data_IF_881384093079
#
_entry.id   IF_881384093079
#
_cell.length_a   1.000
_cell.length_b   1.000
_cell.length_c   1.000
_cell.angle_alpha   90.00
_cell.angle_beta   90.00
_cell.angle_gamma   90.00
#
_symmetry.space_group_name_H-M   'P 1'
#
loop_
_entity.id
_entity.type
_entity.pdbx_description
1 polymer ?
#
# COMPACT_ATOMS: atom_id res chain seq x y z
N UNK A 1 -12.48 1.49 -6.65
CA UNK A 1 -11.67 2.28 -7.33
C UNK A 1 -9.82 1.63 -6.74
N UNK A 2 -9.37 1.14 -7.60
CA UNK A 2 -8.11 0.22 -7.18
C UNK A 2 -6.97 1.22 -6.64
N UNK A 3 -6.93 2.69 -6.50
CA UNK A 3 -5.93 3.55 -6.26
C UNK A 3 -6.12 3.65 -4.66
N UNK A 4 -4.53 3.37 -4.27
CA UNK A 4 -4.48 3.30 -2.30
C UNK A 4 -4.27 4.80 -2.43
N UNK A 5 -5.60 5.30 -1.58
CA UNK A 5 -5.08 6.79 -1.46
C UNK A 5 -4.18 6.69 -0.39
N UNK A 6 -3.60 8.25 -0.04
CA UNK A 6 -2.39 8.41 1.56
C UNK A 6 -3.34 7.90 2.62
N UNK A 7 -4.84 8.70 2.55
CA UNK A 7 -5.92 8.38 3.56
C UNK A 7 -5.97 7.29 4.14
N UNK A 8 -6.65 5.72 2.96
CA UNK A 8 -6.37 4.57 2.99
C UNK A 8 -4.83 4.03 3.76
N UNK A 9 -3.61 4.74 3.16
CA UNK A 9 -2.59 3.89 4.09
C UNK A 9 -2.29 4.23 5.27
N UNK A 10 -2.74 6.01 5.64
CA UNK A 10 -2.70 6.14 6.97
C UNK A 10 -3.66 5.53 8.06
N UNK A 11 -5.01 5.06 7.68
CA UNK A 11 -5.99 4.19 8.44
C UNK A 11 -5.24 2.55 8.66
N UNK A 12 -4.88 2.25 7.64
CA UNK A 12 -4.33 0.89 7.84
C UNK A 12 -2.70 0.40 8.48
N UNK A 13 -1.83 2.02 8.73
CA UNK A 13 -0.42 1.61 9.11
C UNK A 13 -0.90 2.01 10.87
N UNK A 14 -2.47 2.96 11.02
CA UNK A 14 -2.77 3.21 12.03
C UNK A 14 -3.00 2.03 12.78
N UNK A 15 -3.84 0.74 11.74
CA UNK A 15 -4.42 -0.29 12.52
C UNK A 15 -3.43 -1.43 12.65
N UNK A 16 -2.50 -1.43 12.19
CA UNK A 16 -1.46 -1.90 12.04
C UNK A 16 -0.49 -1.68 13.45
N UNK A 17 -0.32 -0.40 13.77
CA UNK A 17 0.89 -0.31 14.75
C UNK A 17 0.17 -0.30 15.94
N UNK A 18 -1.43 -0.64 16.09
CA UNK A 18 -2.16 -0.87 17.15
C UNK A 18 -2.23 -2.30 17.13
N UNK A 19 -2.38 -2.98 16.57
CA UNK A 19 -2.23 -4.20 16.59
C UNK A 19 -1.11 -4.91 17.17
N UNK A 20 0.14 -4.48 16.66
CA UNK A 20 1.51 -4.68 17.22
C UNK A 20 1.81 -4.32 18.37
N UNK A 21 1.20 -2.94 18.96
CA UNK A 21 1.27 -2.42 20.33
C UNK A 21 0.92 -3.06 21.46
N UNK A 22 -0.45 -3.59 20.90
CA UNK A 22 -1.45 -5.01 21.77
C UNK A 22 -0.72 -6.45 21.85
N UNK A 23 0.20 -6.89 20.68
CA UNK A 23 0.34 -8.07 20.96
C UNK A 23 1.94 -7.93 21.73
N UNK A 24 2.52 -6.81 21.78
CA UNK A 24 4.02 -6.76 22.41
C UNK A 24 3.76 -5.67 23.57
N UNK A 25 2.47 -6.30 24.50
CA UNK A 25 2.14 -5.55 25.40
C UNK A 25 2.47 -3.64 25.71
N UNK A 26 3.09 -3.20 24.68
CA UNK A 26 3.73 -1.70 24.77
C UNK A 26 2.34 -0.86 25.17
N UNK A 27 2.68 -0.06 26.10
CA UNK A 27 1.98 1.01 26.86
C UNK A 27 2.39 2.56 26.31
N UNK A 28 1.75 3.85 26.66
CA UNK A 28 1.98 5.13 26.55
C UNK A 28 3.53 5.16 26.87
N UNK A 29 3.48 4.86 28.70
CA UNK A 29 4.66 4.86 29.39
C UNK A 29 6.10 4.37 28.89
N UNK A 30 6.08 3.66 27.66
CA UNK A 30 7.05 2.67 27.61
C UNK A 30 7.84 3.64 26.71
N UNK A 31 7.56 4.74 26.01
CA UNK A 31 7.76 5.64 25.32
C UNK A 31 8.39 5.04 23.60
N UNK A 32 7.71 3.72 23.43
CA UNK A 32 8.30 3.43 22.23
C UNK A 32 8.02 3.90 20.94
N UNK A 33 9.01 4.56 19.49
CA UNK A 33 8.48 4.77 18.41
C UNK A 33 7.97 3.53 17.90
N UNK A 34 6.99 3.64 16.61
CA UNK A 34 6.29 3.24 15.82
C UNK A 34 7.58 2.37 15.24
N UNK A 35 8.27 3.05 14.61
CA UNK A 35 9.51 2.19 14.03
C UNK A 35 10.65 0.94 14.87
N UNK A 36 10.74 1.46 16.17
CA UNK A 36 11.69 0.28 16.79
C UNK A 36 10.20 -0.83 17.14
N UNK A 37 9.15 0.08 17.08
CA UNK A 37 7.94 -1.64 17.16
C UNK A 37 8.02 -2.43 15.84
N UNK A 38 8.48 -1.75 14.59
CA UNK A 38 8.38 -2.48 13.33
C UNK A 38 9.49 -3.23 12.95
N UNK A 39 10.95 -2.71 13.79
CA UNK A 39 11.91 -3.50 13.73
C UNK A 39 11.98 -4.62 15.09
N UNK A 40 11.31 -4.56 15.98
CA UNK A 40 11.29 -5.33 16.80
C UNK A 40 10.80 -6.43 16.71
N UNK A 41 9.29 -6.54 16.18
CA UNK A 41 8.29 -7.05 15.36
C UNK A 41 9.04 -7.65 13.66
N UNK A 42 10.03 -7.49 13.13
CA UNK A 42 10.68 -7.92 11.87
C UNK A 42 9.57 -7.54 10.80
N UNK A 43 8.15 -6.45 10.89
CA UNK A 43 7.46 -6.05 10.15
C UNK A 43 7.71 -5.04 9.12
N UNK A 44 7.00 -5.31 8.40
CA UNK A 44 7.59 -3.49 7.53
C UNK A 44 5.92 -2.86 7.40
N UNK A 45 6.31 -1.64 7.38
CA UNK A 45 4.84 -0.41 6.96
C UNK A 45 3.95 -0.60 5.79
N UNK A 46 2.73 -0.93 6.40
CA UNK A 46 1.86 -1.17 5.75
C UNK A 46 1.85 -0.57 4.02
N UNK A 47 2.60 0.91 4.00
CA UNK A 47 3.02 1.87 2.96
C UNK A 47 3.97 0.80 1.97
N UNK A 48 5.02 0.40 2.70
CA UNK A 48 6.12 -0.31 2.32
C UNK A 48 5.46 -1.70 1.57
N UNK A 49 4.50 -2.36 2.04
CA UNK A 49 4.09 -3.50 1.63
C UNK A 49 3.40 -3.75 0.52
N UNK A 50 2.28 -2.32 0.28
CA UNK A 50 1.55 -2.17 -0.78
C UNK A 50 2.44 -1.39 -1.90
N UNK A 51 3.62 -1.13 -1.39
CA UNK A 51 4.30 -0.37 -2.94
C UNK A 51 5.11 -1.65 -3.68
N UNK A 52 5.39 -2.09 -2.45
CA UNK A 52 5.93 -3.88 -2.91
C UNK A 52 4.99 -4.74 -3.63
N UNK A 53 3.92 -4.72 -3.37
CA UNK A 53 2.84 -5.59 -3.99
C UNK A 53 2.38 -4.91 -5.40
N UNK A 54 2.34 -3.14 -5.38
CA UNK A 54 1.95 -2.87 -6.76
C UNK A 54 3.28 -2.93 -7.59
N UNK A 55 4.65 -2.62 -7.10
CA UNK A 55 5.94 -3.14 -7.93
C UNK A 55 5.56 -4.66 -8.25
N UNK A 56 5.82 -5.65 -7.69
CA UNK A 56 5.60 -6.58 -8.42
C UNK A 56 4.17 -7.15 -9.53
N UNK A 57 3.19 -6.80 -9.33
CA UNK A 57 2.07 -7.12 -9.70
C UNK A 57 2.17 -5.83 -11.40
N UNK A 58 2.73 -4.43 -11.04
CA UNK A 58 3.24 -3.88 -12.57
C UNK A 58 4.22 -4.28 -13.14
N UNK A 59 5.25 -4.94 -12.93
CA UNK A 59 6.09 -6.06 -13.65
C UNK A 59 5.88 -7.15 -13.75
N UNK A 60 4.52 -7.75 -12.89
CA UNK A 60 3.76 -8.97 -13.81
C UNK A 60 3.39 -8.70 -15.47
N UNK A 61 2.33 -6.96 -15.03
CA UNK A 61 2.24 -6.92 -16.12
C UNK A 61 2.80 -6.41 -17.41
N UNK A 62 3.53 -5.79 -16.87
CA UNK A 62 5.05 -5.62 -18.04
C UNK A 62 5.97 -6.81 -19.04
N UNK A 63 5.80 -8.03 -18.20
CA UNK A 63 5.64 -9.09 -19.06
C UNK A 63 4.86 -10.08 -19.61
N UNK A 64 3.43 -9.41 -19.31
CA UNK A 64 2.13 -10.40 -19.98
C UNK A 64 2.42 -9.96 -21.62
N UNK A 65 1.48 -10.93 -22.27
CA UNK A 65 1.94 -10.75 -24.08
C UNK A 65 0.69 -9.57 -24.13
N UNK A 66 1.16 -9.08 -25.03
CA UNK A 66 0.49 -7.71 -25.43
C UNK A 66 -0.81 -7.92 -25.99
N UNK A 67 -1.77 -8.42 -26.45
CA UNK A 67 -2.86 -8.99 -26.30
C UNK A 67 -3.70 -9.29 -25.44
N UNK A 68 -3.13 -9.11 -24.30
CA UNK A 68 -4.05 -9.41 -23.03
C UNK A 68 -4.54 -8.12 -22.45
N UNK A 69 -5.46 -8.25 -22.38
CA UNK A 69 -6.36 -6.97 -22.32
C UNK A 69 -5.99 -6.26 -21.00
N UNK A 70 -5.60 -6.62 -19.66
CA UNK A 70 -4.67 -6.11 -18.22
C UNK A 70 -3.49 -5.02 -19.27
N UNK A 71 -2.64 -5.73 -19.73
CA UNK A 71 -1.43 -5.27 -20.48
C UNK A 71 -2.01 -3.93 -21.25
N UNK A 72 -2.74 -4.13 -21.93
CA UNK A 72 -3.35 -2.96 -23.45
C UNK A 72 -4.24 -2.13 -22.83
N UNK A 73 -4.66 -1.58 -21.10
CA UNK A 73 -5.27 -1.17 -20.16
C UNK A 73 -4.20 -0.50 -19.57
N UNK A 74 -3.52 -0.84 -19.35
CA UNK A 74 -2.17 -0.43 -17.84
C UNK A 74 -1.43 0.35 -19.40
N UNK A 75 -1.21 0.93 -20.47
CA UNK A 75 -0.91 1.44 -21.42
C UNK A 75 -1.50 2.43 -22.17
N UNK A 76 -2.87 1.96 -22.05
CA UNK A 76 -3.62 2.95 -22.88
C UNK A 76 -4.41 3.94 -22.71
N UNK A 77 -4.62 4.86 -23.19
CA UNK A 77 -5.43 5.88 -23.18
C UNK A 77 -7.06 6.00 -23.08
N UNK A 78 -7.50 7.14 -22.49
CA UNK A 78 -8.71 7.01 -22.91
C UNK A 78 -9.39 7.74 -24.27
N UNK A 79 -9.67 7.04 -25.04
CA UNK A 79 -10.16 7.73 -25.83
C UNK A 79 -11.25 8.68 -25.86
N UNK A 80 -11.71 9.24 -24.67
CA UNK A 80 -13.00 9.79 -24.39
C UNK A 80 -13.34 10.14 -23.06
N UNK A 81 -13.24 11.23 -22.57
CA UNK A 81 -13.03 11.46 -21.18
C UNK A 81 -12.20 12.09 -20.44
N UNK A 82 -12.39 12.68 -18.98
CA UNK A 82 -11.57 13.58 -18.38
C UNK A 82 -11.94 12.27 -17.10
N UNK A 83 -10.60 12.44 -16.19
CA UNK A 83 -10.87 12.54 -14.95
C UNK A 83 -11.24 13.23 -13.72
N UNK A 84 -12.75 13.07 -13.10
CA UNK A 84 -12.89 14.25 -12.59
C UNK A 84 -11.62 14.78 -11.29
N UNK A 85 -11.46 16.00 -11.32
CA UNK A 85 -10.50 16.13 -10.27
C UNK A 85 -11.14 15.90 -8.39
N UNK A 86 -10.37 15.52 -7.94
CA UNK A 86 -10.44 14.89 -6.54
C UNK A 86 -11.35 15.78 -5.59
N UNK A 87 -12.34 15.98 -4.99
CA UNK A 87 -13.15 16.89 -4.11
C UNK A 87 -12.26 16.35 -2.50
#
# INVERSE_FOLDING_TARGET
TWVTYRYHLKQLERLHQMCLRRIYGIKWEDRISDLEILERSQCESIEILVLKQSLRWSGYLVRMQVSRMPKQLFYGELAKGERPPHK
#
